data_IF_934665495648
#
_entry.id   IF_934665495648
#
_cell.length_a   1.000
_cell.length_b   1.000
_cell.length_c   1.000
_cell.angle_alpha   90.00
_cell.angle_beta   90.00
_cell.angle_gamma   90.00
#
_symmetry.space_group_name_H-M   'P 1'
#
loop_
_entity.id
_entity.type
_entity.pdbx_description
1 polymer ?
#
# COMPACT_ATOMS: atom_id res chain seq x y z
N UNK A 1 -7.17 5.24 -1.92
CA UNK A 1 -6.41 3.97 -2.11
C UNK A 1 -5.04 3.87 -0.64
N UNK A 2 -4.98 2.48 -0.29
CA UNK A 2 -4.63 2.35 1.43
C UNK A 2 -4.08 1.32 1.23
N UNK A 3 -2.78 1.52 1.99
CA UNK A 3 -1.83 -0.02 2.32
C UNK A 3 -2.59 -0.27 3.84
N UNK A 4 -2.44 -1.61 4.19
CA UNK A 4 -2.75 -2.64 5.63
C UNK A 4 -2.05 -3.59 5.53
N UNK A 5 -1.43 -3.21 6.89
CA UNK A 5 -0.73 -4.02 7.44
C UNK A 5 -0.50 -4.73 8.85
N UNK A 6 -0.79 -6.13 8.95
CA UNK A 6 -0.68 -7.03 10.26
C UNK A 6 0.23 -6.71 11.07
N UNK A 7 0.84 -5.80 12.23
CA UNK A 7 2.41 -5.73 12.80
C UNK A 7 2.53 -7.27 13.74
N UNK A 8 1.01 -8.00 13.91
CA UNK A 8 1.69 -8.96 14.64
C UNK A 8 2.82 -10.06 14.06
N UNK A 9 3.69 -9.73 13.56
CA UNK A 9 4.72 -10.77 13.01
C UNK A 9 6.54 -9.86 13.36
N UNK A 10 7.26 -11.03 13.64
CA UNK A 10 9.00 -10.47 13.48
C UNK A 10 9.39 -9.35 12.11
N UNK A 11 8.86 -9.72 11.20
CA UNK A 11 9.31 -8.78 9.68
C UNK A 11 8.25 -7.64 9.28
N UNK A 12 7.15 -6.77 10.19
CA UNK A 12 5.94 -6.03 10.22
C UNK A 12 7.04 -4.87 10.01
N UNK A 13 8.24 -4.17 10.35
CA UNK A 13 9.25 -3.40 10.68
C UNK A 13 9.45 -3.19 8.65
N UNK A 14 9.65 -4.16 8.71
CA UNK A 14 10.71 -4.43 6.72
C UNK A 14 8.95 -4.49 5.80
N UNK A 15 8.13 -4.99 5.87
CA UNK A 15 6.66 -4.51 5.17
C UNK A 15 6.27 -3.52 5.33
N UNK A 16 6.68 -2.28 6.46
CA UNK A 16 6.23 -1.00 6.79
C UNK A 16 7.27 -0.30 5.93
N UNK A 17 9.02 -0.40 5.74
CA UNK A 17 9.71 0.42 5.33
C UNK A 17 9.16 -0.03 4.03
N UNK A 18 9.07 -0.76 3.11
CA UNK A 18 8.59 -1.09 2.04
C UNK A 18 7.10 -0.40 1.45
N UNK A 19 6.30 -0.65 2.17
CA UNK A 19 5.13 0.10 2.12
C UNK A 19 5.62 1.75 2.45
N UNK A 20 5.93 2.07 3.32
CA UNK A 20 5.78 3.56 3.68
C UNK A 20 6.72 4.23 2.29
N UNK A 21 7.69 3.58 1.54
CA UNK A 21 8.67 4.39 0.54
C UNK A 21 7.18 4.22 -0.77
N UNK A 22 7.16 3.27 -0.73
CA UNK A 22 5.70 3.53 -2.06
C UNK A 22 4.47 4.53 -1.77
N UNK A 23 4.25 4.54 -0.45
CA UNK A 23 3.30 5.53 0.37
C UNK A 23 3.57 6.98 -0.20
N UNK A 24 4.83 7.00 0.03
CA UNK A 24 5.47 8.48 -0.27
C UNK A 24 5.84 8.92 -1.41
N UNK A 25 5.94 7.76 -2.59
CA UNK A 25 6.18 8.66 -3.55
C UNK A 25 5.18 8.74 -4.62
N UNK A 26 3.30 8.34 -3.96
CA UNK A 26 2.11 7.82 -4.24
C UNK A 26 1.72 9.80 -3.61
N UNK A 27 2.43 9.64 -2.61
CA UNK A 27 1.42 11.12 -1.75
C UNK A 27 2.11 12.38 -2.68
N UNK A 28 4.02 12.16 -2.81
CA UNK A 28 4.22 13.55 -3.58
C UNK A 28 3.97 13.14 -5.34
N UNK A 29 3.70 12.27 -5.77
CA UNK A 29 2.99 12.35 -7.43
C UNK A 29 1.37 12.25 -7.46
N UNK A 30 0.58 11.96 -6.47
CA UNK A 30 -0.66 11.66 -6.64
C UNK A 30 -1.24 12.79 -5.48
N UNK A 31 -0.90 13.67 -5.18
CA UNK A 31 -1.89 14.35 -3.84
C UNK A 31 -3.53 13.59 -4.00
N UNK A 32 -3.78 13.30 -2.93
CA UNK A 32 -5.01 13.12 -2.41
C UNK A 32 -4.93 11.19 -2.67
N UNK A 33 -4.75 10.89 -3.36
CA UNK A 33 -4.99 9.57 -3.67
C UNK A 33 -4.70 8.41 -2.28
N UNK A 34 -3.47 8.52 -1.56
CA UNK A 34 -3.41 7.49 -0.90
C UNK A 34 -4.23 8.05 0.72
N UNK A 35 -4.97 7.18 1.35
CA UNK A 35 -4.91 7.20 2.81
C UNK A 35 -3.97 7.29 3.26
N UNK A 36 -3.82 7.16 5.07
CA UNK A 36 -2.91 6.50 6.19
C UNK A 36 -2.66 4.99 6.28
N UNK A 37 -1.42 4.89 5.98
CA UNK A 37 -1.41 3.44 6.02
C UNK A 37 -1.96 2.71 7.15
N UNK A 38 -2.76 1.69 7.34
CA UNK A 38 -3.46 1.51 8.15
C UNK A 38 -2.90 -0.26 9.21
N UNK A 39 -2.63 -0.02 10.27
CA UNK A 39 -1.53 -0.74 11.33
C UNK A 39 -2.63 -1.30 11.84
N UNK A 40 -2.79 -2.79 11.92
CA UNK A 40 -3.50 -3.74 12.91
C UNK A 40 -2.19 -4.44 13.66
N UNK A 41 -2.14 -4.52 14.68
CA UNK A 41 -0.91 -4.79 16.05
C UNK A 41 -1.33 -6.01 16.38
N UNK A 42 -2.53 -6.57 16.33
CA UNK A 42 -3.75 -7.58 16.62
C UNK A 42 -3.70 -8.58 16.02
N UNK A 43 -3.58 -8.83 14.52
CA UNK A 43 -3.36 -9.72 13.66
C UNK A 43 -2.21 -9.53 12.79
N UNK A 44 -1.82 -11.25 12.51
CA UNK A 44 -0.77 -11.92 11.36
C UNK A 44 -1.73 -12.17 10.12
N UNK A 45 -1.40 -11.32 8.67
CA UNK A 45 -1.58 -11.80 7.96
C UNK A 45 -0.82 -12.55 7.30
N UNK A 46 -1.15 -13.04 6.05
CA UNK A 46 0.57 -13.63 5.29
C UNK A 46 1.55 -12.78 4.68
N UNK A 47 1.58 -11.45 5.16
CA UNK A 47 2.68 -10.84 5.04
C UNK A 47 3.54 -11.09 5.70
N UNK A 48 3.73 -12.13 6.98
CA UNK A 48 5.31 -12.73 7.49
C UNK A 48 5.94 -13.32 6.75
N UNK A 49 5.52 -13.86 5.55
CA UNK A 49 6.01 -14.53 4.38
C UNK A 49 7.42 -14.14 4.09
N UNK A 50 7.21 -12.63 3.63
CA UNK A 50 8.43 -11.87 2.91
C UNK A 50 8.29 -10.57 3.12
N UNK A 51 9.33 -9.61 3.36
CA UNK A 51 8.83 -8.02 2.86
C UNK A 51 8.32 -7.15 2.47
N UNK A 52 8.01 -7.53 1.05
CA UNK A 52 7.29 -7.06 0.19
C UNK A 52 5.95 -7.57 -0.16
N UNK A 53 5.54 -8.69 0.58
CA UNK A 53 4.21 -9.13 0.96
C UNK A 53 3.44 -8.25 1.98
N UNK A 54 2.25 -7.18 0.77
CA UNK A 54 1.59 -6.25 1.54
C UNK A 54 0.04 -5.94 1.14
N UNK A 55 -0.79 -5.57 1.60
CA UNK A 55 -2.27 -5.71 1.31
C UNK A 55 -2.58 -3.92 0.56
N UNK A 56 -2.97 -4.04 -0.29
CA UNK A 56 -3.50 -2.77 -1.05
C UNK A 56 -5.13 -2.80 -0.94
N UNK A 57 -6.29 -1.57 -0.06
CA UNK A 57 -7.18 -1.85 -0.76
C UNK A 57 -7.62 -0.54 -1.95
N UNK A 58 -8.29 -0.92 -2.59
CA UNK A 58 -8.39 -0.16 -4.04
C UNK A 58 -10.21 0.32 -4.58
N UNK A 59 -10.72 1.93 -4.20
CA UNK A 59 -11.53 1.70 -4.29
C UNK A 59 -12.60 1.57 -3.13
N UNK A 60 -13.66 1.69 -3.13
CA UNK A 60 -15.46 1.30 -2.50
C UNK A 60 -16.33 1.58 -2.85
N UNK A 61 -17.20 1.30 -2.70
CA UNK A 61 -18.53 1.20 -3.25
C UNK A 61 -19.02 2.67 -4.29
N UNK A 62 -18.31 3.53 -3.26
CA UNK A 62 -18.71 4.97 -4.26
C UNK A 62 -17.81 5.18 -4.73
N UNK A 63 -16.84 4.31 -5.35
CA UNK A 63 -15.97 4.63 -6.76
C UNK A 63 -16.49 4.43 -7.85
N UNK A 64 -15.82 4.89 -8.48
CA UNK A 64 -15.93 4.91 -10.22
C UNK A 64 -15.21 3.49 -10.88
N UNK A 65 -15.59 3.32 -11.64
CA UNK A 65 -14.57 1.90 -12.70
C UNK A 65 -13.46 3.19 -12.97
N UNK A 66 -13.38 4.47 -13.16
CA UNK A 66 -12.46 5.64 -14.00
C UNK A 66 -11.30 5.76 -12.98
N UNK A 67 -11.95 6.01 -11.59
CA UNK A 67 -11.00 6.08 -10.30
C UNK A 67 -10.66 5.28 -9.88
N UNK A 68 -10.92 3.92 -10.07
CA UNK A 68 -10.60 2.82 -9.37
C UNK A 68 -8.97 2.57 -10.33
N UNK A 69 -9.27 2.55 -11.58
CA UNK A 69 -8.06 1.95 -12.78
C UNK A 69 -7.07 3.16 -13.04
N UNK A 70 -7.82 4.36 -12.59
CA UNK A 70 -6.25 5.31 -12.44
C UNK A 70 -5.62 5.52 -11.83
N UNK A 71 -6.39 4.98 -10.13
CA UNK A 71 -5.63 4.20 -9.06
C UNK A 71 -4.07 3.31 -9.10
N UNK A 72 -4.56 2.21 -9.81
CA UNK A 72 -4.09 1.45 -10.13
C UNK A 72 -2.98 1.72 -11.36
N UNK A 73 -3.43 2.30 -12.30
CA UNK A 73 -2.14 2.60 -13.04
C UNK A 73 -1.07 3.67 -12.36
N UNK A 74 -1.40 4.48 -11.68
CA UNK A 74 -0.71 5.59 -10.56
C UNK A 74 0.20 4.27 -9.48
N UNK A 75 -0.40 3.21 -9.21
CA UNK A 75 0.11 2.36 -8.56
C UNK A 75 1.25 1.46 -8.82
N UNK A 76 1.33 1.23 -10.24
CA UNK A 76 1.56 0.42 -11.27
C UNK A 76 2.94 1.53 -11.75
N UNK A 77 3.08 2.46 -11.16
CA UNK A 77 4.22 3.81 -11.78
C UNK A 77 5.11 3.58 -10.43
N UNK A 78 4.59 3.94 -9.25
CA UNK A 78 4.99 3.33 -8.29
C UNK A 78 6.08 2.40 -7.89
N UNK A 79 5.42 1.26 -8.45
CA UNK A 79 6.65 -0.02 -8.30
C UNK A 79 7.42 -0.17 -9.30
N UNK A 80 7.31 0.35 -10.61
CA UNK A 80 8.07 0.89 -11.60
C UNK A 80 9.49 2.02 -10.87
N UNK A 81 9.29 2.73 -10.20
CA UNK A 81 9.79 3.75 -9.67
C UNK A 81 10.82 3.27 -8.65
N UNK A 82 10.16 2.03 -7.42
CA UNK A 82 11.01 1.19 -6.63
C UNK A 82 11.66 0.01 -7.10
N UNK A 83 11.60 -0.54 -7.72
CA UNK A 83 11.83 -1.46 -9.40
C UNK A 83 13.69 -0.95 -9.60
N UNK A 84 13.53 0.11 -9.55
CA UNK A 84 14.88 0.90 -10.18
C UNK A 84 15.98 1.49 -9.51
#
# INVERSE_FOLDING_TARGET
MMFLLGMKHNNSNKNLEVVTKLNNYLNDNYKGLMRNIYKRNDITYYQYFDSHNFIIEVGGQDNTYQEVYNSIKAFAKALESDLK
#
